data_IF_276476016559
#
_entry.id   IF_276476016559
#
_cell.length_a   1.000
_cell.length_b   1.000
_cell.length_c   1.000
_cell.angle_alpha   90.00
_cell.angle_beta   90.00
_cell.angle_gamma   90.00
#
_symmetry.space_group_name_H-M   'P 1'
#
loop_
_entity.id
_entity.type
_entity.pdbx_description
1 polymer ?
#
# COMPACT_ATOMS: atom_id res chain seq x y z
N UNK A 1 24.34 3.51 11.22
CA UNK A 1 23.08 4.46 11.78
C UNK A 1 22.08 4.36 10.98
N UNK A 2 20.66 4.24 11.69
CA UNK A 2 20.12 3.80 11.06
C UNK A 2 18.91 5.09 10.71
N UNK A 3 18.27 5.85 9.82
CA UNK A 3 17.94 7.10 9.95
C UNK A 3 16.29 6.80 10.00
N UNK A 4 15.47 7.95 10.74
CA UNK A 4 14.08 7.81 11.55
C UNK A 4 13.40 8.33 9.83
N UNK A 5 12.93 7.44 9.09
CA UNK A 5 11.69 7.91 8.10
C UNK A 5 10.39 8.16 8.40
N UNK A 6 9.73 9.09 7.34
CA UNK A 6 8.42 9.15 7.54
C UNK A 6 6.98 9.45 6.35
N UNK A 7 6.65 8.52 7.03
CA UNK A 7 5.17 8.06 5.92
C UNK A 7 5.01 9.37 4.92
N UNK A 8 4.82 10.75 5.61
CA UNK A 8 4.61 11.81 4.90
C UNK A 8 5.93 12.27 4.05
N UNK A 9 7.34 12.29 3.94
CA UNK A 9 8.58 12.67 3.40
C UNK A 9 8.15 11.17 2.47
N UNK A 10 7.52 10.15 2.80
CA UNK A 10 7.16 9.02 1.25
C UNK A 10 6.20 9.97 0.25
N UNK A 11 5.27 10.05 0.96
CA UNK A 11 4.46 10.59 0.08
C UNK A 11 4.95 11.82 -0.76
N UNK A 12 5.16 12.97 0.00
CA UNK A 12 5.64 14.45 -0.96
C UNK A 12 6.77 13.87 -1.63
N UNK A 13 7.97 13.15 -1.26
CA UNK A 13 9.03 13.15 -2.56
C UNK A 13 8.76 11.88 -3.72
N UNK A 14 7.95 10.85 -3.29
CA UNK A 14 7.65 9.99 -4.11
C UNK A 14 6.46 10.78 -5.49
N UNK A 15 5.57 11.58 -4.97
CA UNK A 15 4.83 12.86 -5.84
C UNK A 15 5.94 13.41 -6.50
N UNK A 16 6.90 14.44 -6.04
CA UNK A 16 7.37 15.33 -6.44
C UNK A 16 8.85 14.24 -7.69
N UNK A 17 8.81 13.64 -7.05
CA UNK A 17 10.14 12.49 -7.91
C UNK A 17 9.17 11.44 -9.15
N UNK A 18 7.80 11.49 -9.04
CA UNK A 18 7.32 10.63 -10.18
C UNK A 18 6.91 9.32 -9.96
N UNK A 19 7.39 8.95 -8.22
CA UNK A 19 7.33 7.67 -8.43
C UNK A 19 8.87 7.09 -7.82
N UNK A 20 9.57 7.43 -8.40
CA UNK A 20 11.00 7.39 -8.45
C UNK A 20 12.00 7.14 -6.85
N UNK A 21 11.01 7.81 -5.94
CA UNK A 21 11.52 8.51 -4.74
C UNK A 21 10.74 6.67 -3.61
N UNK A 22 10.03 6.44 -3.80
CA UNK A 22 9.44 4.99 -3.66
C UNK A 22 10.17 3.40 -3.66
N UNK A 23 11.21 3.78 -5.22
CA UNK A 23 12.24 2.21 -5.42
C UNK A 23 13.16 2.89 -4.07
N UNK A 24 13.77 4.17 -4.20
CA UNK A 24 15.05 4.29 -3.35
C UNK A 24 14.58 3.91 -1.64
N UNK A 25 12.96 4.26 -1.30
CA UNK A 25 13.17 4.30 -0.03
C UNK A 25 13.02 2.46 0.57
N UNK A 26 12.26 1.45 -0.82
CA UNK A 26 12.49 0.32 -0.14
C UNK A 26 13.69 -0.45 -0.52
N UNK A 27 14.96 0.27 -1.48
CA UNK A 27 16.09 -0.21 -0.85
C UNK A 27 16.87 0.55 0.33
N UNK A 28 16.58 1.52 0.63
CA UNK A 28 16.78 2.05 2.67
C UNK A 28 16.60 0.93 3.12
N UNK A 29 15.07 0.72 3.21
CA UNK A 29 14.40 -0.18 4.44
C UNK A 29 15.22 -1.53 4.22
N UNK A 30 15.08 -2.04 3.30
CA UNK A 30 16.03 -3.63 3.08
C UNK A 30 17.24 -3.38 3.79
N UNK A 31 17.67 -2.78 3.30
CA UNK A 31 19.48 -2.47 3.70
C UNK A 31 19.67 -2.24 5.66
N UNK A 32 18.51 -1.36 5.78
CA UNK A 32 18.28 -1.12 7.53
C UNK A 32 17.69 -2.24 8.25
N UNK A 33 16.78 -2.79 7.77
CA UNK A 33 16.36 -4.38 8.07
C UNK A 33 17.48 -5.05 8.36
N UNK A 34 17.99 -5.70 7.37
CA UNK A 34 19.26 -6.27 7.46
C UNK A 34 19.86 -6.13 7.91
N UNK A 35 20.29 -4.75 8.59
CA UNK A 35 21.26 -4.31 10.09
C UNK A 35 20.70 -4.70 11.06
N UNK A 36 19.70 -4.38 11.19
CA UNK A 36 19.06 -4.78 12.36
C UNK A 36 18.34 -6.04 12.62
N UNK A 37 18.45 -6.98 11.73
CA UNK A 37 17.94 -8.85 11.95
C UNK A 37 19.52 -9.18 11.42
N UNK A 38 20.33 -8.91 11.93
CA UNK A 38 21.73 -9.69 11.35
C UNK A 38 21.51 -10.75 12.25
N UNK A 39 21.56 -11.06 13.04
CA UNK A 39 21.25 -11.92 14.24
C UNK A 39 20.31 -13.65 13.40
N UNK A 40 19.31 -12.93 12.75
CA UNK A 40 18.64 -14.03 12.67
C UNK A 40 18.97 -14.74 11.65
N UNK A 41 20.11 -14.42 10.76
CA UNK A 41 20.56 -15.54 9.69
C UNK A 41 20.11 -15.43 8.35
N UNK A 42 19.27 -14.01 8.04
CA UNK A 42 18.24 -14.52 6.82
C UNK A 42 18.91 -12.92 6.13
N UNK A 43 19.36 -13.79 4.80
CA UNK A 43 19.00 -11.56 4.04
C UNK A 43 17.73 -11.32 3.35
N UNK A 44 17.50 -10.52 3.44
CA UNK A 44 16.51 -9.75 2.57
C UNK A 44 16.66 -9.81 1.27
N UNK A 45 16.02 -10.12 -0.24
CA UNK A 45 16.82 -10.02 -1.35
C UNK A 45 16.80 -9.14 -1.51
N UNK A 46 17.55 -8.27 -2.64
CA UNK A 46 17.83 -7.11 -3.20
C UNK A 46 16.50 -6.18 -3.97
N UNK A 47 15.94 -5.38 -3.60
CA UNK A 47 14.70 -4.47 -3.91
C UNK A 47 14.53 -5.04 -5.71
N UNK A 48 15.71 -5.32 -6.52
CA UNK A 48 15.83 -5.52 -7.62
C UNK A 48 15.05 -6.72 -8.07
N UNK A 49 15.34 -8.06 -7.66
CA UNK A 49 15.06 -9.14 -7.19
C UNK A 49 13.04 -9.27 -6.42
N UNK A 50 12.78 -8.45 -5.31
CA UNK A 50 11.36 -7.78 -5.40
C UNK A 50 10.62 -7.48 -6.62
N UNK A 51 11.27 -6.86 -7.47
CA UNK A 51 10.19 -5.94 -8.43
C UNK A 51 10.53 -6.79 -9.70
N UNK A 52 11.34 -7.87 -10.20
CA UNK A 52 11.26 -8.49 -11.16
C UNK A 52 9.92 -9.79 -10.44
N UNK A 53 10.19 -10.03 -9.19
CA UNK A 53 9.16 -11.41 -8.84
C UNK A 53 8.10 -10.98 -8.82
N UNK A 54 7.76 -10.04 -8.50
CA UNK A 54 6.43 -9.22 -8.63
C UNK A 54 5.81 -8.89 -9.76
N UNK A 55 6.44 -8.66 -10.97
CA UNK A 55 6.35 -8.56 -12.05
C UNK A 55 5.31 -9.94 -12.50
N UNK A 56 6.40 -10.82 -12.25
CA UNK A 56 6.43 -12.12 -12.55
C UNK A 56 5.41 -12.72 -12.11
N UNK A 57 5.41 -12.49 -10.86
CA UNK A 57 3.89 -12.86 -10.46
C UNK A 57 2.81 -11.86 -10.37
N UNK A 58 2.38 -11.49 -11.06
CA UNK A 58 1.17 -10.02 -11.09
C UNK A 58 1.38 -9.40 -9.44
N UNK A 59 1.89 -9.35 -9.02
CA UNK A 59 2.14 -8.83 -7.19
C UNK A 59 2.15 -9.47 -6.64
N UNK A 60 1.77 -10.76 -6.61
CA UNK A 60 1.74 -11.19 -5.42
C UNK A 60 2.94 -11.66 -4.33
N UNK A 61 4.00 -11.91 -5.50
CA UNK A 61 5.20 -11.45 -4.55
C UNK A 61 5.57 -10.71 -3.35
N UNK A 62 5.19 -9.63 -3.97
CA UNK A 62 4.96 -8.18 -3.12
C UNK A 62 4.29 -8.61 -1.48
N UNK A 63 3.30 -9.00 -2.01
CA UNK A 63 2.25 -9.07 -0.70
C UNK A 63 2.88 -9.65 0.03
N UNK A 64 3.78 -11.48 -0.81
CA UNK A 64 4.68 -12.26 0.36
C UNK A 64 5.66 -11.37 1.11
N UNK A 65 6.25 -10.60 0.44
CA UNK A 65 7.47 -9.86 0.97
C UNK A 65 7.41 -8.63 2.08
N UNK A 66 6.24 -8.26 1.85
CA UNK A 66 5.66 -6.98 3.25
C UNK A 66 5.15 -7.88 4.81
N UNK A 67 4.33 -9.02 4.24
CA UNK A 67 4.52 -9.81 5.28
C UNK A 67 5.69 -10.51 5.64
N UNK A 68 6.55 -10.60 5.17
CA UNK A 68 7.61 -11.24 5.91
C UNK A 68 9.03 -10.64 6.14
N UNK A 69 8.43 -9.03 5.75
CA UNK A 69 9.54 -7.97 6.44
C UNK A 69 8.44 -7.29 7.75
N UNK A 70 7.81 -7.18 7.89
CA UNK A 70 6.87 -7.68 9.13
C UNK A 70 7.20 -8.34 10.44
N UNK A 71 7.16 -9.60 10.06
CA UNK A 71 7.26 -10.87 10.57
C UNK A 71 8.68 -10.70 11.58
N UNK A 72 9.63 -10.08 10.48
CA UNK A 72 10.97 -10.03 10.87
C UNK A 72 11.33 -8.80 12.22
N UNK A 73 10.57 -8.45 11.73
CA UNK A 73 10.87 -6.93 12.60
C UNK A 73 9.78 -7.35 14.38
N UNK A 74 9.11 -8.35 14.16
CA UNK A 74 8.62 -8.73 15.07
C UNK A 74 9.03 -9.72 15.99
N UNK A 75 9.56 -10.45 15.26
CA UNK A 75 10.84 -11.35 16.02
C UNK A 75 12.20 -11.38 16.54
N UNK A 76 12.59 -9.88 15.67
CA UNK A 76 13.96 -9.11 17.00
C UNK A 76 13.28 -8.05 18.01
N UNK A 77 12.30 -8.09 17.77
CA UNK A 77 11.53 -6.75 18.77
C UNK A 77 11.73 -6.74 20.23
N UNK A 78 11.71 -8.12 20.28
CA UNK A 78 12.01 -8.94 21.82
C UNK A 78 13.54 -8.77 22.33
N UNK A 79 14.46 -8.46 21.69
CA UNK A 79 16.07 -8.87 21.58
C UNK A 79 16.23 -7.40 21.85
N UNK A 80 15.31 -6.18 21.47
CA UNK A 80 15.39 -4.67 21.82
C UNK A 80 14.67 -4.05 22.82
N UNK A 81 13.92 -5.21 23.92
CA UNK A 81 13.03 -4.69 24.41
C UNK A 81 12.03 -4.33 24.13
N UNK A 82 11.21 -4.49 22.89
CA UNK A 82 9.99 -3.67 22.22
C UNK A 82 8.80 -4.64 22.42
N UNK A 83 7.71 -4.25 22.38
CA UNK A 83 6.82 -5.17 22.00
C UNK A 83 5.75 -4.81 20.72
N UNK A 84 5.61 -5.16 19.66
CA UNK A 84 5.54 -4.94 18.54
C UNK A 84 3.62 -5.53 18.67
N UNK A 85 2.87 -4.66 18.57
CA UNK A 85 1.83 -4.92 18.94
C UNK A 85 1.16 -5.74 17.23
N UNK A 86 1.53 -4.82 16.05
CA UNK A 86 1.40 -4.98 14.67
C UNK A 86 2.17 -5.44 13.93
N UNK A 87 2.27 -6.75 13.76
CA UNK A 87 3.00 -7.51 12.98
C UNK A 87 3.21 -8.06 11.23
N UNK A 88 3.79 -8.37 10.94
CA UNK A 88 3.15 -8.60 8.89
C UNK A 88 1.96 -9.17 8.98
N UNK A 89 1.32 -9.76 9.66
CA UNK A 89 -0.30 -10.00 9.09
C UNK A 89 -1.01 -9.32 9.65
N UNK A 90 -1.20 -7.66 10.38
CA UNK A 90 -1.99 -6.93 10.58
C UNK A 90 -1.38 -6.27 9.19
N UNK A 91 -0.27 -5.85 8.65
CA UNK A 91 0.16 -5.51 7.48
C UNK A 91 -0.99 -6.13 6.12
N UNK A 92 -0.36 -7.46 5.96
CA UNK A 92 -1.08 -8.08 5.00
C UNK A 92 -2.33 -7.92 4.85
N UNK A 93 -3.37 -8.04 6.03
CA UNK A 93 -4.46 -8.23 5.56
C UNK A 93 -5.11 -6.75 5.40
N UNK A 94 -4.20 -5.87 6.24
CA UNK A 94 -4.96 -4.23 5.92
C UNK A 94 -4.74 -3.49 4.01
N UNK A 95 -3.48 -4.32 3.56
CA UNK A 95 -3.22 -4.36 2.10
C UNK A 95 -4.06 -5.19 1.37
N UNK A 96 -4.61 -6.44 1.28
CA UNK A 96 -5.23 -6.79 1.05
C UNK A 96 -6.73 -6.06 0.94
N UNK A 97 -7.48 -6.13 2.03
CA UNK A 97 -8.41 -5.52 2.27
C UNK A 97 -8.97 -4.03 1.65
N UNK A 98 -7.59 -3.23 1.59
CA UNK A 98 -7.88 -2.26 0.73
C UNK A 98 -7.53 -2.36 -0.32
N UNK A 99 -7.05 -3.46 -0.99
CA UNK A 99 -6.72 -3.13 -2.60
C UNK A 99 -8.71 -4.18 -3.35
N UNK A 100 -9.20 -4.92 -2.17
CA UNK A 100 -10.74 -5.32 -2.25
C UNK A 100 -11.43 -4.26 -2.65
N UNK A 101 -11.48 -2.97 -1.56
CA UNK A 101 -12.43 -2.14 -1.82
C UNK A 101 -11.81 -0.88 -2.90
N UNK A 102 -10.41 -0.74 -2.96
CA UNK A 102 -10.53 -0.27 -3.92
C UNK A 102 -11.12 -1.28 -5.62
N UNK A 103 -10.80 -2.23 -5.75
CA UNK A 103 -11.48 -2.88 -7.02
C UNK A 103 -13.03 -2.98 -6.58
N UNK A 104 -13.54 -2.72 -5.94
CA UNK A 104 -15.17 -2.81 -6.05
C UNK A 104 -15.49 -1.38 -5.93
N UNK A 105 -15.03 -0.51 -5.56
CA UNK A 105 -15.23 1.24 -5.75
C UNK A 105 -14.88 1.19 -7.07
N UNK A 106 -14.06 0.56 -7.89
CA UNK A 106 -13.21 1.23 -9.04
C UNK A 106 -14.74 0.53 -10.18
N UNK A 107 -15.57 -0.38 -9.29
CA UNK A 107 -16.18 -1.49 -11.11
C UNK A 107 -17.78 -0.46 -10.55
N UNK A 108 -17.57 0.18 -9.48
CA UNK A 108 -19.48 1.06 -9.11
C UNK A 108 -19.30 2.38 -9.77
N UNK A 109 -17.66 3.11 -9.42
CA UNK A 109 -17.83 4.17 -9.81
C UNK A 109 -17.63 5.14 -11.05
N UNK A 110 -17.21 3.54 -11.53
CA UNK A 110 -16.85 3.98 -13.66
C UNK A 110 -18.41 4.26 -13.85
N UNK A 111 -19.54 3.23 -14.03
CA UNK A 111 -20.57 3.76 -14.21
C UNK A 111 -21.46 4.46 -13.65
N UNK A 112 -21.32 5.29 -12.41
CA UNK A 112 -21.98 6.40 -11.65
C UNK A 112 -21.50 7.46 -12.65
N UNK A 113 -20.61 7.77 -12.66
CA UNK A 113 -19.73 8.86 -12.99
C UNK A 113 -20.29 9.46 -14.25
N UNK A 114 -20.69 8.76 -15.70
CA UNK A 114 -21.11 8.27 -16.64
C UNK A 114 -22.36 9.23 -17.12
N UNK A 115 -23.26 8.27 -15.86
CA UNK A 115 -24.85 8.63 -15.90
C UNK A 115 -25.09 10.50 -15.31
N UNK A 116 -24.03 10.74 -14.53
CA UNK A 116 -24.03 12.10 -14.09
C UNK A 116 -23.85 13.15 -15.55
N UNK A 117 -23.33 13.09 -16.62
CA UNK A 117 -23.05 14.25 -17.50
C UNK A 117 -21.69 15.21 -17.66
N UNK A 118 -21.54 15.09 -16.17
CA UNK A 118 -20.29 16.51 -16.13
C UNK A 118 -18.77 15.76 -15.26
N UNK A 119 -18.96 14.36 -15.58
CA UNK A 119 -17.64 14.01 -15.27
C UNK A 119 -17.00 12.88 -16.40
N UNK A 120 -16.11 12.83 -17.57
CA UNK A 120 -15.62 12.09 -18.20
C UNK A 120 -14.72 11.20 -17.23
N UNK A 121 -14.54 11.04 -16.28
CA UNK A 121 -13.66 9.71 -15.67
C UNK A 121 -13.94 8.40 -16.31
N UNK A 122 -13.33 8.46 -17.29
CA UNK A 122 -12.97 6.80 -18.12
C UNK A 122 -12.42 5.95 -16.96
N UNK A 123 -12.18 4.83 -16.52
CA UNK A 123 -11.10 4.05 -16.24
C UNK A 123 -11.20 2.77 -17.38
N UNK A 124 -9.98 2.26 -17.21
CA UNK A 124 -9.05 1.27 -17.65
C UNK A 124 -10.01 0.27 -17.96
N UNK A 125 -10.54 0.17 -19.35
CA UNK A 125 -11.29 -1.68 -19.48
C UNK A 125 -12.66 -1.69 -20.17
N UNK A 126 -13.44 -0.57 -19.92
CA UNK A 126 -14.84 -0.32 -20.62
C UNK A 126 -14.69 1.37 -21.16
N UNK A 127 -15.35 1.18 -23.27
CA UNK A 127 -15.45 2.27 -23.48
C UNK A 127 -16.73 2.62 -22.76
N UNK A 128 -16.57 4.62 -22.90
CA UNK A 128 -17.80 5.05 -22.57
C UNK A 128 -19.02 4.70 -23.18
N UNK A 129 -19.15 4.15 -24.15
CA UNK A 129 -20.24 3.67 -25.56
C UNK A 129 -20.72 2.86 -24.45
N UNK A 130 -20.28 1.35 -24.18
CA UNK A 130 -20.65 0.26 -22.89
C UNK A 130 -21.47 1.05 -22.21
N UNK A 131 -20.91 1.97 -21.03
CA UNK A 131 -20.98 2.42 -19.99
C UNK A 131 -22.62 3.07 -20.03
N UNK A 132 -22.29 4.30 -21.15
CA UNK A 132 -23.65 4.68 -21.45
C UNK A 132 -25.06 3.91 -21.43
N UNK A 133 -24.91 2.61 -22.53
CA UNK A 133 -25.46 1.55 -22.62
C UNK A 133 -25.97 0.78 -21.76
N UNK A 134 -25.17 0.55 -20.48
CA UNK A 134 -25.85 -0.16 -19.46
C UNK A 134 -26.52 0.75 -18.56
N UNK A 135 -26.26 2.38 -18.71
CA UNK A 135 -27.03 3.10 -17.68
C UNK A 135 -28.40 3.11 -18.25
N UNK A 136 -28.59 3.44 -19.40
CA UNK A 136 -29.59 3.73 -20.04
C UNK A 136 -30.88 2.52 -20.34
N UNK A 137 -30.30 1.14 -20.42
CA UNK A 137 -30.49 0.18 -20.05
C UNK A 137 -31.56 -0.08 -18.84
N UNK A 138 -30.89 0.49 -17.70
CA UNK A 138 -31.04 0.16 -16.72
C UNK A 138 -32.19 1.22 -16.30
N UNK A 139 -32.33 1.97 -16.84
CA UNK A 139 -33.27 3.22 -16.35
C UNK A 139 -32.93 3.79 -15.01
N UNK A 140 -31.12 3.90 -14.16
CA UNK A 140 -31.29 4.65 -13.30
C UNK A 140 -31.38 5.60 -13.29
N UNK A 141 -32.09 6.41 -12.20
CA UNK A 141 -31.93 8.09 -12.19
C UNK A 141 -31.05 8.50 -11.44
N UNK A 142 -31.04 9.98 -11.92
CA UNK A 142 -29.26 10.76 -12.03
C UNK A 142 -29.09 10.87 -10.31
N UNK A 143 -29.96 10.93 -9.60
CA UNK A 143 -29.76 11.40 -8.23
C UNK A 143 -29.21 10.02 -7.50
N UNK A 144 -29.71 8.69 -8.09
CA UNK A 144 -29.22 7.66 -7.74
C UNK A 144 -27.54 6.67 -8.09
N UNK A 145 -27.10 7.79 -9.67
CA UNK A 145 -26.13 7.65 -9.87
C UNK A 145 -24.91 8.54 -9.41
N UNK A 146 -25.45 9.52 -8.56
CA UNK A 146 -24.93 10.47 -7.57
C UNK A 146 -24.22 9.54 -6.39
N UNK A 147 -25.27 9.61 -5.78
CA UNK A 147 -24.98 8.16 -4.71
C UNK A 147 -23.72 6.97 -5.03
N UNK A 148 -23.92 6.32 -6.01
CA UNK A 148 -22.87 5.34 -6.14
C UNK A 148 -21.80 6.13 -6.44
N UNK A 149 -21.64 7.31 -7.18
CA UNK A 149 -20.38 7.94 -7.07
C UNK A 149 -19.67 8.44 -6.02
N UNK A 150 -20.50 9.02 -5.59
CA UNK A 150 -20.30 9.20 -3.76
C UNK A 150 -19.57 8.03 -2.92
N UNK A 151 -20.54 6.80 -2.97
CA UNK A 151 -20.09 5.96 -2.46
C UNK A 151 -18.37 5.09 -3.25
N UNK A 152 -18.50 5.18 -4.05
CA UNK A 152 -17.34 4.61 -5.21
C UNK A 152 -16.86 4.93 -4.82
N UNK A 153 -16.06 6.83 -4.35
CA UNK A 153 -15.14 7.82 -3.83
C UNK A 153 -14.70 7.56 -2.75
N UNK A 154 -15.97 7.22 -1.45
CA UNK A 154 -15.40 6.90 -0.07
C UNK A 154 -14.91 5.75 -0.30
N UNK A 155 -15.16 4.72 -1.09
CA UNK A 155 -14.20 2.99 -1.16
C UNK A 155 -12.94 3.38 -1.45
N UNK A 156 -12.80 4.13 -2.38
CA UNK A 156 -11.24 3.97 -2.81
C UNK A 156 -10.68 4.76 -2.26
N UNK A 157 -10.97 6.12 -2.06
CA UNK A 157 -10.15 6.74 -0.38
C UNK A 157 -10.36 6.05 1.05
N UNK A 158 -11.21 5.25 1.14
CA UNK A 158 -11.03 4.16 2.45
C UNK A 158 -9.57 3.11 1.99
N UNK A 159 -10.07 2.34 0.76
CA UNK A 159 -9.06 1.34 0.63
C UNK A 159 -7.64 2.06 0.47
N UNK A 160 -7.27 3.29 -0.26
CA UNK A 160 -5.95 3.97 0.08
C UNK A 160 -5.23 3.89 1.41
N UNK A 161 -6.51 4.44 2.69
CA UNK A 161 -6.18 5.21 3.61
C UNK A 161 -5.61 3.58 4.30
N UNK A 162 -6.24 2.91 4.45
CA UNK A 162 -5.83 1.00 4.80
C UNK A 162 -4.60 0.72 4.04
N UNK A 163 -4.41 0.86 3.10
CA UNK A 163 -2.82 0.45 2.33
C UNK A 163 -1.66 1.93 2.99
N UNK A 164 -1.93 2.96 3.23
CA UNK A 164 -0.98 3.66 3.41
C UNK A 164 -0.61 3.41 5.40
N UNK A 165 -2.29 3.02 5.94
CA UNK A 165 -1.91 2.65 7.37
C UNK A 165 -0.88 1.28 7.45
N UNK A 166 -0.78 0.24 6.73
CA UNK A 166 -0.09 -0.62 6.75
C UNK A 166 1.58 -0.20 6.41
N UNK A 167 1.69 0.48 5.28
CA UNK A 167 2.97 1.11 5.18
C UNK A 167 3.21 1.70 6.64
N UNK A 168 2.22 2.84 6.92
CA UNK A 168 3.07 3.41 8.15
C UNK A 168 3.30 2.13 9.80
N UNK A 169 3.02 1.37 10.05
CA UNK A 169 2.89 0.39 10.66
C UNK A 169 4.41 0.02 10.30
N UNK A 170 4.98 -0.46 9.26
CA UNK A 170 6.37 -1.04 8.86
C UNK A 170 7.18 -0.15 9.15
N UNK A 171 6.88 1.25 8.99
CA UNK A 171 8.10 2.63 9.31
C UNK A 171 7.78 2.68 11.01
N UNK A 172 6.61 2.44 11.54
CA UNK A 172 6.69 2.80 13.03
C UNK A 172 7.93 1.40 13.63
N UNK A 173 7.29 0.27 13.07
CA UNK A 173 8.54 -0.86 13.46
C UNK A 173 9.84 -0.34 13.91
N UNK A 174 9.96 0.02 12.08
CA UNK A 174 11.66 -0.32 11.93
C UNK A 174 12.17 1.36 12.32
N UNK A 175 11.71 2.21 12.80
CA UNK A 175 12.02 3.31 13.45
C UNK A 175 12.34 3.25 14.97
N UNK A 176 11.31 2.45 15.65
CA UNK A 176 11.11 2.28 16.58
C UNK A 176 12.52 0.89 17.51
N UNK A 177 12.74 -0.12 16.74
CA UNK A 177 13.92 -0.80 16.40
C UNK A 177 15.15 0.04 16.17
N UNK A 178 15.33 0.67 14.87
CA UNK A 178 16.03 1.65 14.43
C UNK A 178 16.71 2.54 15.59
N UNK A 179 15.93 2.88 16.34
CA UNK A 179 16.31 3.93 17.43
C UNK A 179 17.11 3.78 18.59
N UNK A 180 16.86 1.57 19.09
CA UNK A 180 16.94 1.67 20.39
C UNK A 180 18.42 0.41 19.74
N UNK A 181 18.47 0.21 18.31
CA UNK A 181 19.53 -0.04 17.97
C UNK A 181 20.56 0.95 17.45
N UNK A 182 20.40 2.46 17.23
CA UNK A 182 21.24 3.27 16.96
C UNK A 182 22.23 3.69 18.44
N UNK A 183 21.27 3.90 19.83
CA UNK A 183 21.49 4.19 21.22
C UNK A 183 22.15 2.73 21.60
N UNK A 184 22.47 1.50 21.54
CA UNK A 184 23.53 0.37 21.73
C UNK A 184 24.67 0.31 20.65
N UNK A 185 24.56 1.35 19.86
CA UNK A 185 25.84 1.44 18.88
C UNK A 185 26.85 2.47 18.71
N UNK A 186 25.80 3.52 19.90
CA UNK A 186 26.65 4.56 20.11
C UNK A 186 27.63 4.90 21.33
#
# INVERSE_FOLDING_TARGET
MIKQRSLAKLIVLSFLTCGIYGFFFWWAYINDINEVCVCDGKRSPNVIVVILLSFLTCGIYYLFWLYRQGERLQSVAPDYNLSIKQGGRSVLIKYILGSFLMAFGSSSGGTASLASGKYAVTFAGYSDVVLREMVNAWHIPPDVALIIALYSIVMYLLGIVLMLSSLNILIENLNAVGKVYNAKCS
#
